data_IF_707065203287
#
_entry.id   IF_707065203287
#
_cell.length_a   1.000
_cell.length_b   1.000
_cell.length_c   1.000
_cell.angle_alpha   90.00
_cell.angle_beta   90.00
_cell.angle_gamma   90.00
#
_symmetry.space_group_name_H-M   'P 1'
#
loop_
_entity.id
_entity.type
_entity.pdbx_description
1 polymer ?
#
# COMPACT_ATOMS: atom_id res chain seq x y z
N UNK A 1 14.26 -39.98 -33.97
CA UNK A 1 14.19 -38.77 -34.97
C UNK A 1 12.87 -37.98 -34.53
N UNK A 2 11.61 -38.72 -34.67
CA UNK A 2 10.41 -38.54 -34.48
C UNK A 2 10.22 -37.33 -33.53
N UNK A 3 10.83 -38.00 -32.19
CA UNK A 3 10.72 -37.23 -30.85
C UNK A 3 11.46 -36.15 -30.94
N UNK A 4 12.42 -35.92 -31.05
CA UNK A 4 13.42 -34.88 -31.48
C UNK A 4 12.72 -33.67 -32.24
N UNK A 5 12.02 -34.20 -32.95
CA UNK A 5 11.07 -32.84 -33.98
C UNK A 5 9.61 -32.56 -33.25
N UNK A 6 9.31 -33.65 -32.61
CA UNK A 6 8.02 -33.24 -31.82
C UNK A 6 8.02 -32.06 -30.33
N UNK A 7 9.95 -32.61 -29.75
CA UNK A 7 10.32 -31.68 -29.13
C UNK A 7 10.56 -29.90 -29.21
N UNK A 8 11.35 -30.16 -30.77
CA UNK A 8 11.17 -28.92 -31.47
C UNK A 8 10.22 -28.01 -31.58
N UNK A 9 9.20 -28.63 -32.06
CA UNK A 9 7.76 -28.04 -32.38
C UNK A 9 7.19 -27.43 -30.97
N UNK A 10 7.32 -27.89 -30.31
CA UNK A 10 6.39 -27.78 -28.54
C UNK A 10 7.76 -26.49 -28.34
N UNK A 11 8.48 -26.85 -28.66
CA UNK A 11 9.53 -25.53 -27.70
C UNK A 11 9.28 -24.39 -28.51
N UNK A 12 9.23 -24.59 -29.90
CA UNK A 12 8.47 -23.32 -30.92
C UNK A 12 7.65 -22.83 -30.80
N UNK A 13 6.62 -23.21 -30.00
CA UNK A 13 5.38 -23.25 -29.99
C UNK A 13 5.31 -22.92 -28.87
N UNK A 14 5.77 -22.62 -27.54
CA UNK A 14 6.06 -22.32 -25.94
C UNK A 14 6.29 -21.34 -26.28
N UNK A 15 7.77 -20.68 -27.18
CA UNK A 15 8.54 -19.47 -27.38
C UNK A 15 7.29 -18.48 -28.17
N UNK A 16 6.94 -19.08 -29.12
CA UNK A 16 5.81 -18.26 -29.84
C UNK A 16 4.43 -17.75 -28.82
N UNK A 17 4.15 -18.66 -27.65
CA UNK A 17 3.37 -18.08 -27.09
C UNK A 17 3.59 -16.94 -25.99
N UNK A 18 4.88 -16.95 -25.27
CA UNK A 18 5.90 -16.44 -24.60
C UNK A 18 5.80 -15.27 -25.10
N UNK A 19 6.04 -15.32 -26.35
CA UNK A 19 6.41 -13.65 -27.06
C UNK A 19 5.17 -13.08 -27.03
N UNK A 20 3.65 -13.46 -26.63
CA UNK A 20 2.52 -12.40 -26.85
C UNK A 20 2.07 -12.14 -25.46
N UNK A 21 2.51 -12.56 -24.56
CA UNK A 21 2.42 -12.09 -23.29
C UNK A 21 2.84 -10.36 -22.82
N UNK A 22 1.91 -9.49 -23.60
CA UNK A 22 2.54 -8.54 -23.21
C UNK A 22 1.73 -8.35 -21.78
N UNK A 23 3.19 -7.59 -21.01
CA UNK A 23 2.71 -7.74 -19.32
C UNK A 23 2.15 -6.07 -19.37
N UNK A 24 0.80 -5.53 -18.81
CA UNK A 24 0.63 -4.07 -18.41
C UNK A 24 1.74 -3.13 -18.21
N UNK A 25 2.21 -2.77 -19.22
CA UNK A 25 3.35 -1.71 -19.39
C UNK A 25 3.11 -0.33 -18.49
N UNK A 26 3.00 0.24 -17.92
CA UNK A 26 2.79 1.55 -17.38
C UNK A 26 3.81 2.48 -17.92
N UNK A 27 3.41 3.43 -18.96
CA UNK A 27 4.44 4.15 -19.69
C UNK A 27 3.98 5.72 -19.28
N UNK A 28 4.45 6.53 -18.00
CA UNK A 28 4.58 7.66 -17.73
C UNK A 28 4.48 9.15 -18.72
N UNK A 29 5.43 8.41 -19.37
CA UNK A 29 6.07 9.19 -20.86
C UNK A 29 4.69 10.45 -21.13
N UNK A 30 3.57 9.35 -21.45
CA UNK A 30 2.09 10.52 -22.38
C UNK A 30 0.93 10.35 -21.23
N UNK A 31 1.19 10.48 -20.07
CA UNK A 31 0.12 9.85 -18.91
C UNK A 31 0.12 11.70 -18.93
N UNK A 32 -1.54 11.99 -18.95
CA UNK A 32 -2.19 13.22 -19.41
C UNK A 32 -2.66 13.48 -17.76
N UNK A 33 -1.86 13.50 -16.52
CA UNK A 33 -2.34 13.84 -15.31
C UNK A 33 -2.73 15.53 -15.24
N UNK A 34 -4.57 15.25 -14.54
CA UNK A 34 -4.66 16.21 -14.05
C UNK A 34 -4.42 17.15 -12.91
N UNK A 35 -3.91 18.61 -13.37
CA UNK A 35 -3.34 19.06 -12.04
C UNK A 35 -4.31 19.41 -10.61
N UNK A 36 -4.12 18.28 -9.78
CA UNK A 36 -4.86 18.57 -8.69
C UNK A 36 -4.40 18.77 -7.72
N UNK A 37 -5.11 20.40 -7.25
CA UNK A 37 -4.63 20.81 -6.02
C UNK A 37 -4.96 19.51 -4.86
N UNK A 38 -3.95 19.71 -4.09
CA UNK A 38 -3.81 18.24 -2.60
C UNK A 38 -4.67 18.96 -1.74
N UNK A 39 -4.91 20.63 -1.60
CA UNK A 39 -6.29 21.09 -0.93
C UNK A 39 -7.64 20.27 -0.86
N UNK A 40 -8.01 19.98 -2.42
CA UNK A 40 -9.06 19.99 -2.63
C UNK A 40 -9.27 18.50 -2.33
N UNK A 41 -8.38 17.64 -1.79
CA UNK A 41 -8.29 15.99 -1.62
C UNK A 41 -8.98 16.13 -0.07
N UNK A 42 -9.77 15.58 0.85
CA UNK A 42 -10.00 15.83 2.18
C UNK A 42 -9.22 14.25 3.12
N UNK A 43 -9.35 13.50 2.32
CA UNK A 43 -8.67 12.36 3.35
C UNK A 43 -7.27 12.49 2.33
N UNK A 44 -6.40 12.99 1.67
CA UNK A 44 -4.99 13.30 1.40
C UNK A 44 -4.93 12.71 0.00
N UNK A 45 -4.24 13.01 -0.54
CA UNK A 45 -3.55 12.77 -2.06
C UNK A 45 -2.94 11.24 -2.07
N UNK A 46 -3.17 10.07 -3.25
CA UNK A 46 -1.74 8.84 -3.10
C UNK A 46 -1.42 9.12 -5.05
N UNK A 47 -0.91 7.79 -5.22
CA UNK A 47 -1.14 7.64 -6.79
C UNK A 47 -1.63 7.05 -7.25
N UNK A 48 -1.55 7.36 -8.30
CA UNK A 48 -2.61 6.20 -9.32
C UNK A 48 -2.20 4.60 -9.34
N UNK A 49 -3.04 3.54 -10.49
CA UNK A 49 -2.23 2.49 -10.27
C UNK A 49 -0.95 2.14 -11.36
N UNK A 50 -0.45 3.33 -11.89
CA UNK A 50 0.53 3.06 -12.70
C UNK A 50 1.69 4.06 -11.60
N UNK A 51 1.70 4.81 -10.61
CA UNK A 51 2.15 5.74 -10.35
C UNK A 51 2.84 6.53 -10.83
N UNK A 52 2.08 7.03 -11.92
CA UNK A 52 2.47 8.39 -12.67
C UNK A 52 1.41 9.22 -12.50
N UNK A 53 0.36 9.63 -12.06
CA UNK A 53 -0.22 10.88 -11.43
C UNK A 53 -0.99 10.67 -10.11
N UNK A 54 -0.81 12.11 -9.31
CA UNK A 54 -1.31 12.11 -8.53
C UNK A 54 -2.75 12.09 -8.02
N UNK A 55 -3.23 11.57 -7.13
CA UNK A 55 -5.18 11.61 -7.26
C UNK A 55 -5.34 11.15 -5.67
N UNK A 56 -6.63 12.24 -5.34
CA UNK A 56 -7.24 11.78 -4.10
C UNK A 56 -7.31 10.19 -3.27
N UNK A 57 -6.97 10.42 -2.06
CA UNK A 57 -7.26 9.15 -1.62
C UNK A 57 -8.51 9.18 -1.49
N UNK A 58 -9.01 7.83 -1.19
CA UNK A 58 -10.13 7.31 -0.95
C UNK A 58 -10.79 7.60 0.46
N UNK A 59 -11.86 8.10 0.67
CA UNK A 59 -12.16 8.52 1.46
C UNK A 59 -13.33 6.90 2.86
N UNK A 60 -13.78 7.24 3.83
CA UNK A 60 -14.47 5.79 4.65
C UNK A 60 -15.56 5.48 3.59
N UNK A 61 -15.75 4.48 3.49
CA UNK A 61 -16.94 3.29 2.93
C UNK A 61 -16.40 3.32 1.01
N UNK A 62 -15.25 4.29 0.54
CA UNK A 62 -15.20 4.02 -0.87
C UNK A 62 -14.49 3.07 -1.49
N UNK A 63 -14.37 2.47 -2.43
CA UNK A 63 -13.94 1.67 -2.92
C UNK A 63 -12.19 1.65 -2.84
N UNK A 64 -11.49 0.57 -2.92
CA UNK A 64 -9.64 0.61 -1.73
C UNK A 64 -9.09 -1.11 -3.07
N UNK A 65 -8.15 -1.04 -3.32
CA UNK A 65 -7.29 -2.22 -3.33
C UNK A 65 -7.49 -2.65 -5.07
N UNK A 66 -7.75 -4.13 -4.57
CA UNK A 66 -7.72 -4.77 -5.88
C UNK A 66 -6.52 -5.07 -6.97
N UNK A 67 -6.51 -5.65 -8.24
CA UNK A 67 -5.26 -5.80 -8.10
C UNK A 67 -4.86 -4.71 -8.80
N UNK A 68 -3.00 -4.73 -8.41
CA UNK A 68 -2.19 -2.91 -8.71
C UNK A 68 -3.37 -2.12 -7.99
N UNK A 69 -3.97 -2.40 -7.28
CA UNK A 69 -4.44 -1.07 -6.31
C UNK A 69 -5.79 -0.36 -7.42
N UNK A 70 -6.28 -1.23 -8.24
CA UNK A 70 -7.26 -0.25 -9.43
C UNK A 70 -8.39 0.34 -9.13
N UNK A 71 -8.30 0.07 -7.57
CA UNK A 71 -9.35 0.55 -7.20
C UNK A 71 -9.01 1.73 -6.02
N UNK A 72 -7.86 2.26 -6.24
CA UNK A 72 -7.38 3.52 -5.36
C UNK A 72 -6.50 3.09 -4.07
N UNK A 73 -6.03 3.72 -3.18
CA UNK A 73 -5.77 3.50 -1.72
C UNK A 73 -6.87 4.41 -1.28
N UNK A 74 -6.93 3.99 0.18
CA UNK A 74 -7.36 4.79 1.51
C UNK A 74 -6.91 5.76 1.98
N UNK A 75 -7.19 7.23 1.98
CA UNK A 75 -6.87 8.39 2.57
C UNK A 75 -5.98 7.78 4.14
N UNK A 76 -5.62 8.85 4.80
CA UNK A 76 -4.59 8.67 6.25
C UNK A 76 -5.83 8.74 7.40
N UNK A 77 -5.33 7.66 8.15
CA UNK A 77 -6.10 7.27 9.17
C UNK A 77 -7.09 5.69 8.73
N UNK A 78 -7.48 5.77 7.27
CA UNK A 78 -7.96 4.41 6.91
C UNK A 78 -7.40 2.97 6.77
N UNK A 79 -7.79 2.24 6.50
CA UNK A 79 -7.32 0.69 5.42
C UNK A 79 -8.46 0.04 5.28
N UNK A 80 -7.64 -0.51 3.93
CA UNK A 80 -8.49 -0.96 2.58
C UNK A 80 -8.80 -2.52 3.39
N UNK A 81 -10.12 -2.56 3.75
CA UNK A 81 -11.07 -4.05 4.09
C UNK A 81 -11.53 -4.75 3.03
N UNK A 82 -10.95 -5.76 2.74
CA UNK A 82 -11.70 -6.56 1.83
C UNK A 82 -12.59 -8.09 2.91
N UNK A 83 -13.85 -7.97 2.45
CA UNK A 83 -14.83 -8.99 3.12
C UNK A 83 -13.75 -10.17 2.79
N UNK A 84 -13.81 -10.91 4.16
CA UNK A 84 -13.41 -12.50 4.45
C UNK A 84 -14.62 -13.60 3.63
N UNK A 85 -14.00 -14.39 2.44
CA UNK A 85 -14.87 -14.92 1.91
C UNK A 85 -15.61 -15.96 2.72
N UNK A 86 -16.83 -16.07 2.24
CA UNK A 86 -17.71 -17.07 2.87
C UNK A 86 -17.73 -18.58 3.38
N UNK A 87 -17.44 -19.12 4.13
CA UNK A 87 -17.28 -20.66 4.69
C UNK A 87 -17.17 -21.89 4.05
N UNK A 88 -18.13 -21.51 2.81
CA UNK A 88 -18.76 -22.53 1.28
C UNK A 88 -17.71 -22.16 0.69
N UNK A 89 -17.18 -21.35 0.50
CA UNK A 89 -16.06 -21.36 -0.98
C UNK A 89 -14.91 -21.89 -0.72
N UNK A 90 -14.87 -22.84 -1.83
CA UNK A 90 -13.27 -23.37 -1.82
C UNK A 90 -12.01 -22.45 -2.18
N UNK A 91 -10.67 -22.42 -1.28
CA UNK A 91 -10.16 -22.25 -0.57
C UNK A 91 -8.98 -20.88 -2.29
N UNK A 92 -9.34 -22.06 -3.02
CA UNK A 92 -8.55 -21.21 -4.36
C UNK A 92 -9.81 -20.11 -4.85
N UNK A 93 -10.98 -20.08 -4.96
CA UNK A 93 -11.65 -19.40 -5.79
C UNK A 93 -11.76 -18.37 -4.78
N UNK A 94 -12.35 -18.32 -3.38
CA UNK A 94 -12.30 -17.78 -1.90
C UNK A 94 -10.83 -16.51 -2.37
N UNK A 95 -9.42 -17.07 -2.94
CA UNK A 95 -8.48 -16.22 -3.46
C UNK A 95 -8.40 -15.54 -4.32
N UNK A 96 -8.84 -15.66 -5.31
CA UNK A 96 -9.56 -15.04 -6.75
C UNK A 96 -10.48 -14.25 -6.67
N UNK A 97 -11.06 -14.35 -5.69
CA UNK A 97 -12.56 -13.38 -5.27
C UNK A 97 -11.75 -12.32 -4.92
N UNK A 98 -10.59 -12.57 -3.68
CA UNK A 98 -10.13 -11.56 -2.63
C UNK A 98 -9.09 -10.84 -4.13
N UNK A 99 -8.43 -11.14 -4.81
CA UNK A 99 -7.25 -10.54 -5.67
C UNK A 99 -7.96 -9.67 -6.38
N UNK A 100 -9.78 -9.84 -7.30
CA UNK A 100 -10.10 -9.54 -8.15
C UNK A 100 -11.28 -8.17 -7.65
N UNK A 101 -12.00 -8.34 -6.33
CA UNK A 101 -12.92 -7.35 -6.23
C UNK A 101 -12.34 -6.46 -5.09
N UNK A 102 -13.23 -5.51 -5.52
CA UNK A 102 -13.14 -4.29 -4.15
C UNK A 102 -13.14 -4.10 -2.83
N UNK A 103 -12.09 -3.86 -1.99
CA UNK A 103 -12.33 -3.56 -0.44
C UNK A 103 -12.91 -2.39 -0.34
N UNK A 104 -13.26 -1.86 0.98
CA UNK A 104 -13.96 -0.54 1.22
C UNK A 104 -12.79 -0.19 2.16
N UNK A 105 -12.88 1.16 1.92
CA UNK A 105 -11.64 1.95 3.15
C UNK A 105 -12.42 2.23 4.35
N UNK A 106 -12.02 1.74 5.30
CA UNK A 106 -12.77 1.41 6.22
C UNK A 106 -11.69 2.14 8.15
N UNK A 107 -12.17 2.86 8.81
CA UNK A 107 -10.79 3.56 10.17
C UNK A 107 -10.45 2.07 10.62
N UNK A 108 -8.81 2.49 10.91
CA UNK A 108 -8.21 1.49 11.23
C UNK A 108 -8.43 1.38 12.72
N UNK A 109 -8.30 0.53 13.22
CA UNK A 109 -8.93 -0.30 14.23
C UNK A 109 -7.25 -0.05 15.29
N UNK A 110 -7.21 1.06 16.04
CA UNK A 110 -5.77 1.45 16.61
C UNK A 110 -5.78 0.04 17.38
N UNK A 111 -4.69 -0.20 17.17
CA UNK A 111 -4.73 -1.80 18.26
C UNK A 111 -4.35 -1.25 19.41
N UNK A 112 -4.40 -1.93 20.71
CA UNK A 112 -3.98 -1.74 22.11
C UNK A 112 -2.49 -1.28 21.99
N UNK A 113 -1.77 -2.09 21.24
CA UNK A 113 -0.19 -2.02 20.92
C UNK A 113 0.19 -0.81 20.42
N UNK A 114 -0.64 0.32 19.94
CA UNK A 114 -0.30 1.24 18.74
C UNK A 114 -0.28 2.02 20.22
N UNK A 115 -1.32 2.28 20.85
CA UNK A 115 -1.45 2.95 22.27
C UNK A 115 -0.14 2.99 23.20
N UNK A 116 0.38 1.77 23.48
CA UNK A 116 1.44 1.33 24.37
C UNK A 116 2.73 1.78 23.60
N UNK A 117 2.76 1.97 22.30
CA UNK A 117 4.27 2.25 21.60
C UNK A 117 3.67 3.58 21.71
N UNK A 118 2.92 4.17 20.81
CA UNK A 118 3.12 6.20 21.37
C UNK A 118 2.88 6.86 22.45
N UNK A 119 2.83 6.06 23.83
CA UNK A 119 2.89 6.33 25.26
C UNK A 119 4.45 6.18 25.80
N UNK A 120 4.69 5.46 25.25
CA UNK A 120 6.28 4.72 25.77
C UNK A 120 7.18 6.22 25.10
N UNK A 121 7.11 5.74 23.68
CA UNK A 121 7.75 7.27 23.02
C UNK A 121 7.62 8.26 23.53
N UNK A 122 6.53 8.68 23.90
CA UNK A 122 6.41 10.37 25.14
C UNK A 122 7.03 10.41 25.78
N UNK A 123 6.61 8.98 27.03
CA UNK A 123 7.41 9.14 28.06
C UNK A 123 8.90 9.11 27.64
N UNK A 124 9.13 8.36 26.89
CA UNK A 124 10.90 8.22 26.71
C UNK A 124 11.41 9.62 26.14
N UNK A 125 10.87 10.42 25.45
CA UNK A 125 11.36 12.08 25.10
C UNK A 125 11.27 12.48 26.54
N UNK A 126 10.60 12.80 27.57
CA UNK A 126 10.08 13.38 28.75
C UNK A 126 11.27 12.55 29.42
N UNK A 127 11.55 11.92 29.53
CA UNK A 127 12.73 11.16 30.40
C UNK A 127 13.91 11.80 30.11
N UNK A 128 14.22 12.27 28.52
CA UNK A 128 15.66 12.45 27.61
C UNK A 128 15.48 14.09 28.24
N UNK A 129 14.89 14.81 27.82
CA UNK A 129 14.71 16.00 28.46
C UNK A 129 14.77 16.52 29.74
N UNK A 130 14.55 15.96 30.46
CA UNK A 130 14.79 16.10 31.97
C UNK A 130 16.01 15.67 32.39
N UNK A 131 16.60 14.53 31.98
CA UNK A 131 18.21 14.57 31.88
C UNK A 131 18.76 15.21 31.48
N UNK A 132 18.58 16.25 30.35
CA UNK A 132 19.46 17.04 29.19
C UNK A 132 19.38 18.31 30.63
N UNK A 133 18.12 18.53 30.80
CA UNK A 133 18.40 19.44 32.14
C UNK A 133 18.92 19.78 32.94
N UNK A 134 19.07 18.62 33.58
CA UNK A 134 19.91 18.02 34.97
C UNK A 134 21.38 18.69 34.90
N UNK A 135 21.96 18.11 33.35
CA UNK A 135 22.96 18.10 32.95
C UNK A 135 23.34 19.80 32.48
N UNK A 136 22.45 20.22 32.19
CA UNK A 136 22.87 22.44 32.13
C UNK A 136 23.11 22.40 33.39
N UNK A 137 21.64 22.25 34.30
CA UNK A 137 22.28 22.94 35.57
C UNK A 137 23.26 22.35 35.95
N UNK A 138 23.85 20.88 36.40
CA UNK A 138 25.36 20.82 36.32
C UNK A 138 26.40 21.83 35.61
N UNK A 139 26.47 21.72 34.71
CA UNK A 139 27.48 22.12 33.61
C UNK A 139 27.25 24.24 34.47
N UNK A 140 26.43 24.31 34.64
CA UNK A 140 26.11 25.78 34.99
C UNK A 140 27.05 26.13 36.37
N UNK A 141 26.45 24.95 37.70
CA UNK A 141 27.13 25.15 38.70
C UNK A 141 28.95 24.94 38.62
N UNK A 142 29.60 23.81 37.94
CA UNK A 142 30.92 24.24 37.59
C UNK A 142 31.62 25.57 36.87
N UNK A 143 30.78 26.03 36.56
CA UNK A 143 31.78 27.08 35.32
C UNK A 143 31.51 28.50 36.38
N UNK A 144 30.56 28.16 37.90
CA UNK A 144 30.89 29.30 39.41
C UNK A 144 32.36 29.18 39.93
#
# INVERSE_FOLDING_TARGET
MKCQKLVLTITLVVMAVCVRIEAVHCSCQNAKCTGLDPNDCPNGTTKDMCECCTVCAGGPGEECGGPWHIYGDCGSGLECHQETCPPDIADAECYLHYLTEPGECVQKKHSFLDFFSKTNKAGLEEVRERRRLRLLHELEKLKK
#
